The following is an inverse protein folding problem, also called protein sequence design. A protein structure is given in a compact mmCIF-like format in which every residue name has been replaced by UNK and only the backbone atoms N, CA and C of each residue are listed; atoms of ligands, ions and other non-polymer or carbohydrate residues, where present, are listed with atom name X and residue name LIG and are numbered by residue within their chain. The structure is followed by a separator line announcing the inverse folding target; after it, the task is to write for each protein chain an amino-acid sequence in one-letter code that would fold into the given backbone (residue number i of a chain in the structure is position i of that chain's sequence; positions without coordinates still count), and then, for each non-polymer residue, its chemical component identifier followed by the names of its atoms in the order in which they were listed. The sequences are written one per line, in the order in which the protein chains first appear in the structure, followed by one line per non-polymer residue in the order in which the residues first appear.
data_IF_274165048355
#
_entry.id   IF_274165048355
#
_cell.length_a   1.000
_cell.length_b   1.000
_cell.length_c   1.000
_cell.angle_alpha   90.00
_cell.angle_beta   90.00
_cell.angle_gamma   90.00
#
_symmetry.space_group_name_H-M   'P 1'
#
loop_
_entity.id
_entity.type
_entity.pdbx_description
1 polymer ?
#
# COMPACT_ATOMS: atom_id res chain seq x y z
N UNK A 1 -2.42 20.35 11.38
CA UNK A 1 -2.75 21.42 9.69
C UNK A 1 -2.13 20.52 8.80
N UNK A 2 -1.84 21.04 7.51
CA UNK A 2 -1.49 20.27 6.11
C UNK A 2 -0.01 21.19 6.21
N UNK A 3 1.14 20.16 6.22
CA UNK A 3 2.67 20.32 5.57
C UNK A 3 2.58 20.03 4.50
N UNK A 4 3.65 21.27 3.77
CA UNK A 4 4.45 21.28 2.24
C UNK A 4 5.54 19.78 2.73
N UNK A 5 5.30 19.37 1.27
CA UNK A 5 5.82 17.72 0.99
C UNK A 5 6.62 18.18 -0.63
N UNK A 6 7.54 17.56 -1.03
CA UNK A 6 8.45 17.68 -1.99
C UNK A 6 8.06 15.90 -3.11
N UNK A 7 8.12 15.93 -3.72
CA UNK A 7 8.51 14.15 -4.53
C UNK A 7 9.41 14.49 -5.81
N UNK A 8 9.47 13.44 -6.51
CA UNK A 8 10.20 13.27 -7.89
C UNK A 8 9.72 11.96 -8.75
N UNK A 9 10.12 11.76 -9.74
CA UNK A 9 9.84 10.61 -10.70
C UNK A 9 10.95 10.07 -10.80
N UNK A 10 10.33 8.91 -10.63
CA UNK A 10 11.33 7.56 -10.99
C UNK A 10 11.01 6.99 -12.10
N UNK A 11 11.94 7.04 -12.86
CA UNK A 11 11.84 6.43 -14.63
C UNK A 11 11.93 5.17 -14.72
N UNK A 12 11.23 3.99 -15.59
CA UNK A 12 11.85 2.68 -15.27
C UNK A 12 11.37 2.07 -16.97
N UNK A 13 13.18 0.97 -17.47
CA UNK A 13 12.24 0.87 -18.34
C UNK A 13 12.17 -1.02 -17.90
N UNK A 14 11.25 -1.71 -18.60
CA UNK A 14 10.99 -3.11 -18.07
C UNK A 14 11.81 -4.28 -19.13
N UNK A 15 12.20 -4.89 -18.73
CA UNK A 15 12.57 -6.24 -19.56
C UNK A 15 11.93 -6.46 -20.96
N UNK A 16 10.53 -6.05 -20.81
CA UNK A 16 9.29 -5.99 -22.52
C UNK A 16 9.54 -4.68 -22.67
N UNK A 17 10.58 -3.75 -22.60
CA UNK A 17 10.41 -2.60 -22.99
C UNK A 17 9.23 -1.57 -22.89
N UNK A 18 8.55 -1.60 -21.58
CA UNK A 18 7.31 -0.84 -21.44
C UNK A 18 8.21 0.29 -20.32
N UNK A 19 7.79 1.24 -20.71
CA UNK A 19 8.25 2.55 -20.30
C UNK A 19 7.75 2.82 -19.14
N UNK A 20 7.85 3.35 -17.61
CA UNK A 20 7.09 3.54 -16.97
C UNK A 20 7.71 4.83 -16.18
N UNK A 21 6.85 5.34 -15.81
CA UNK A 21 7.13 6.61 -14.73
C UNK A 21 6.03 6.54 -13.87
N UNK A 22 6.72 7.18 -12.40
CA UNK A 22 6.32 7.12 -11.01
C UNK A 22 6.64 8.33 -10.15
N UNK A 23 5.16 9.24 -9.89
CA UNK A 23 5.73 10.45 -9.04
C UNK A 23 6.04 9.93 -7.54
N UNK A 24 7.03 9.83 -7.08
CA UNK A 24 7.38 9.64 -5.41
C UNK A 24 7.62 10.53 -4.71
N UNK A 25 6.83 10.28 -3.77
CA UNK A 25 7.05 11.72 -2.43
C UNK A 25 8.13 10.95 -1.54
N UNK A 26 9.26 12.86 -0.92
CA UNK A 26 10.01 12.66 -0.76
C UNK A 26 9.54 12.47 0.77
N UNK A 27 9.17 11.14 1.11
CA UNK A 27 8.69 10.72 2.91
C UNK A 27 9.81 11.26 3.96
N UNK A 28 11.64 10.64 3.48
CA UNK A 28 12.93 11.12 4.35
C UNK A 28 12.74 12.49 4.42
N UNK A 29 12.14 13.31 3.25
CA UNK A 29 12.05 14.70 4.17
C UNK A 29 11.26 15.34 4.89
N UNK A 30 9.97 14.44 5.27
CA UNK A 30 9.04 14.72 6.33
C UNK A 30 9.38 14.23 7.49
N UNK A 31 8.67 14.80 8.53
CA UNK A 31 8.52 14.52 9.98
C UNK A 31 8.36 13.31 9.90
N UNK A 32 8.92 12.48 10.85
CA UNK A 32 8.15 11.33 11.27
C UNK A 32 6.82 11.02 11.90
N UNK A 33 5.95 9.98 11.23
CA UNK A 33 4.47 10.47 11.36
C UNK A 33 3.93 10.08 13.30
N UNK A 34 3.24 10.74 14.08
CA UNK A 34 3.29 10.74 15.23
C UNK A 34 2.82 9.19 15.78
N UNK A 35 1.82 8.65 14.55
CA UNK A 35 1.72 7.03 14.96
C UNK A 35 2.67 6.40 14.44
N UNK A 36 2.78 4.83 14.62
CA UNK A 36 3.59 4.10 14.33
C UNK A 36 3.61 3.46 12.53
N UNK A 37 4.53 3.46 11.94
CA UNK A 37 4.48 3.46 10.48
C UNK A 37 4.66 1.94 10.20
N UNK A 38 4.53 1.12 11.22
CA UNK A 38 3.87 -0.28 11.38
C UNK A 38 2.89 -0.69 10.09
N UNK A 39 3.54 -1.72 9.01
CA UNK A 39 2.83 -2.38 8.23
C UNK A 39 2.84 -4.07 8.97
N UNK A 40 1.88 -4.90 8.76
CA UNK A 40 2.15 -6.50 8.88
C UNK A 40 3.04 -7.01 8.28
N UNK A 41 3.30 -7.72 8.13
CA UNK A 41 3.77 -9.20 7.09
C UNK A 41 3.86 -10.13 7.58
N UNK A 42 2.97 -11.32 7.15
CA UNK A 42 2.43 -12.51 7.31
C UNK A 42 4.26 -13.45 7.24
N UNK A 43 4.21 -14.24 8.52
CA UNK A 43 5.36 -14.91 8.51
C UNK A 43 5.49 -16.15 7.70
N UNK A 44 6.57 -16.68 7.22
CA UNK A 44 6.99 -17.69 6.43
C UNK A 44 6.09 -19.08 6.75
N UNK A 45 6.16 -19.46 8.03
CA UNK A 45 5.90 -20.23 9.26
C UNK A 45 4.26 -20.04 8.90
N UNK A 46 3.79 -19.22 8.91
CA UNK A 46 2.13 -19.33 8.39
C UNK A 46 1.71 -19.72 6.99
N UNK A 47 2.81 -19.06 5.92
CA UNK A 47 2.54 -19.40 4.43
C UNK A 47 2.71 -20.92 4.14
N UNK A 48 4.15 -21.38 5.17
CA UNK A 48 3.72 -23.07 5.09
C UNK A 48 2.94 -23.58 5.54
N UNK A 49 2.41 -23.70 6.54
CA UNK A 49 1.59 -23.92 7.23
C UNK A 49 -0.03 -23.68 6.20
N UNK A 50 -0.27 -22.52 5.87
CA UNK A 50 -1.50 -22.58 4.63
C UNK A 50 -1.19 -23.63 3.26
N UNK A 51 -0.43 -23.10 3.06
CA UNK A 51 0.34 -24.17 1.50
C UNK A 51 -0.02 -25.75 1.99
N UNK A 52 0.49 -26.28 3.12
CA UNK A 52 0.63 -27.88 3.31
C UNK A 52 -0.84 -27.95 3.36
N UNK A 53 -1.82 -27.49 4.36
CA UNK A 53 -3.00 -27.55 4.69
C UNK A 53 -3.78 -27.36 2.92
N UNK A 54 -3.35 -26.77 2.42
CA UNK A 54 -3.70 -26.83 0.88
C UNK A 54 -3.52 -27.86 0.22
N UNK A 55 -2.26 -28.32 0.25
CA UNK A 55 -2.10 -30.04 -0.36
C UNK A 55 -2.32 -30.77 0.13
N UNK A 56 -2.67 -30.89 1.48
CA UNK A 56 -3.17 -32.06 2.19
C UNK A 56 -4.92 -32.38 2.02
N UNK A 57 -5.27 -31.15 1.66
CA UNK A 57 -6.71 -31.39 1.27
C UNK A 57 -7.07 -31.01 -0.30
N UNK A 58 -5.93 -31.02 -1.28
CA UNK A 58 -6.25 -30.75 -2.57
C UNK A 58 -6.85 -29.46 -3.31
N UNK A 59 -6.69 -28.73 -2.15
CA UNK A 59 -7.58 -27.05 -2.29
C UNK A 59 -6.17 -26.16 -3.71
N UNK A 60 -7.13 -25.52 -4.09
CA UNK A 60 -6.22 -24.74 -5.69
C UNK A 60 -5.76 -23.63 -4.29
N UNK A 61 -4.77 -23.55 -5.10
CA UNK A 61 -3.92 -21.85 -4.33
C UNK A 61 -3.50 -20.96 -5.59
N UNK A 62 -4.12 -19.72 -5.43
CA UNK A 62 -3.85 -18.87 -5.80
C UNK A 62 -3.33 -17.54 -5.99
N UNK A 63 -2.51 -16.95 -6.53
CA UNK A 63 -1.62 -15.55 -6.41
C UNK A 63 -1.99 -14.48 -7.09
N UNK A 64 -2.06 -13.43 -6.49
CA UNK A 64 -2.35 -12.07 -7.39
C UNK A 64 -1.03 -10.89 -6.98
N UNK A 65 -0.83 -9.93 -7.31
CA UNK A 65 -0.41 -8.67 -7.18
C UNK A 65 -1.47 -7.95 -7.47
N UNK A 66 -1.63 -6.62 -6.33
CA UNK A 66 -2.19 -5.94 -6.44
C UNK A 66 -1.85 -4.71 -6.87
N UNK A 67 -2.32 -4.31 -7.79
CA UNK A 67 -1.60 -3.15 -8.75
C UNK A 67 -1.69 -1.94 -8.43
N UNK A 68 -0.84 -0.95 -8.20
CA UNK A 68 -1.08 0.38 -7.96
C UNK A 68 -1.44 0.43 -6.16
N UNK A 69 -1.13 -0.70 -5.52
CA UNK A 69 -2.09 -0.49 -3.90
C UNK A 69 -2.12 0.89 -3.58
N UNK A 70 -0.99 1.31 -3.22
CA UNK A 70 -0.66 2.45 -2.40
C UNK A 70 -2.03 3.01 -2.98
N UNK A 71 -2.32 3.76 -3.84
CA UNK A 71 -3.25 4.50 -4.66
C UNK A 71 -4.84 4.18 -4.15
N UNK A 72 -5.14 2.80 -3.83
CA UNK A 72 -6.47 2.78 -3.91
C UNK A 72 -6.82 3.27 -2.16
N UNK A 73 -5.84 3.07 -0.77
CA UNK A 73 -5.64 3.63 0.27
C UNK A 73 -5.65 4.87 0.59
N UNK A 74 -6.18 5.31 1.30
CA UNK A 74 -6.73 6.88 1.77
C UNK A 74 -4.93 7.37 2.56
N UNK A 75 -4.28 8.47 2.12
CA UNK A 75 -3.43 8.65 3.29
C UNK A 75 -3.57 9.25 4.37
N UNK A 76 -2.83 9.04 5.62
CA UNK A 76 -3.38 9.78 7.06
C UNK A 76 -2.52 10.98 7.11
N UNK A 77 -1.35 11.09 6.62
CA UNK A 77 -0.59 12.10 6.46
C UNK A 77 -1.38 13.56 5.24
N UNK A 78 -1.58 14.32 6.36
CA UNK A 78 -1.83 15.73 5.69
C UNK A 78 -0.71 16.24 5.30
N UNK A 79 -0.24 15.83 4.09
CA UNK A 79 0.71 16.74 3.08
C UNK A 79 0.32 17.38 1.54
N UNK A 80 1.28 18.90 1.23
CA UNK A 80 0.65 19.36 -0.11
C UNK A 80 1.79 19.16 -0.49
N UNK A 81 1.22 19.45 -1.82
CA UNK A 81 2.79 20.05 -2.96
C UNK A 81 2.14 20.79 -3.77
N UNK A 82 3.61 21.92 -4.04
CA UNK A 82 3.66 22.77 -5.42
C UNK A 82 3.73 21.53 -6.32
N UNK A 83 2.76 21.48 -7.25
CA UNK A 83 2.93 21.57 -8.92
C UNK A 83 4.20 21.79 -9.59
N UNK A 84 5.04 20.92 -9.91
CA UNK A 84 6.64 21.14 -10.59
C UNK A 84 5.55 20.76 -12.08
N UNK A 85 6.45 21.72 -13.42
CA UNK A 85 7.14 21.27 -14.33
C UNK A 85 5.70 20.14 -14.93
N UNK A 86 6.06 19.31 -14.13
CA UNK A 86 5.61 17.89 -14.73
C UNK A 86 3.73 17.76 -14.63
N UNK A 87 3.44 18.53 -13.97
CA UNK A 87 2.07 18.70 -13.77
C UNK A 87 1.24 19.65 -14.79
N UNK A 88 2.37 19.84 -16.33
CA UNK A 88 1.46 20.81 -17.25
C UNK A 88 0.34 22.18 -16.48
N UNK A 89 -0.50 22.26 -17.00
CA UNK A 89 -0.92 23.18 -16.71
C UNK A 89 -1.39 23.28 -15.06
N UNK A 90 -0.91 22.52 -14.75
CA UNK A 90 -1.41 22.84 -13.09
C UNK A 90 -0.23 23.08 -12.18
N UNK A 91 1.17 23.69 -13.38
CA UNK A 91 2.35 23.93 -12.55
C UNK A 91 2.04 25.30 -11.58
N UNK A 92 2.53 25.26 -10.63
CA UNK A 92 2.44 26.28 -9.59
C UNK A 92 1.55 26.21 -8.69
N UNK A 93 0.42 25.34 -9.03
CA UNK A 93 -0.94 25.39 -8.24
C UNK A 93 -0.63 24.50 -7.14
N UNK A 94 -1.29 24.49 -5.63
CA UNK A 94 -1.02 23.37 -4.47
C UNK A 94 -1.86 22.08 -4.84
N UNK A 95 -1.31 21.35 -4.49
CA UNK A 95 -2.14 20.16 -4.72
C UNK A 95 -2.20 19.32 -3.52
N UNK A 96 -3.35 18.62 -2.66
CA UNK A 96 -3.17 17.95 -1.61
C UNK A 96 -3.23 16.30 -2.12
N UNK A 97 -2.30 15.71 -1.36
CA UNK A 97 -1.95 14.48 -0.72
C UNK A 97 -3.53 13.37 -0.55
N UNK A 98 -4.08 12.84 -1.08
CA UNK A 98 -5.66 12.46 -0.37
C UNK A 98 -5.07 10.58 -0.31
N UNK A 99 -4.23 9.94 -1.01
CA UNK A 99 -4.44 8.82 -1.17
C UNK A 99 -2.36 8.78 -0.93
N UNK A 100 -2.08 7.26 -0.54
CA UNK A 100 -1.18 6.67 -0.15
C UNK A 100 -0.47 6.88 -1.33
N UNK A 101 1.01 7.57 -1.17
CA UNK A 101 1.85 7.23 -2.30
C UNK A 101 3.65 6.63 -1.42
N UNK A 102 4.04 6.24 -2.84
CA UNK A 102 5.71 5.41 -3.14
C UNK A 102 5.97 7.15 -2.26
N UNK A 103 7.00 6.30 -1.15
CA UNK A 103 8.03 7.38 -0.74
C UNK A 103 7.69 7.77 0.34
N UNK A 104 6.40 7.95 1.72
CA UNK A 104 5.49 8.05 2.40
C UNK A 104 5.87 7.24 3.59
N UNK A 105 6.32 8.27 4.30
CA UNK A 105 6.40 6.70 5.57
C UNK A 105 5.47 6.24 6.18
N UNK A 106 4.19 6.87 6.11
CA UNK A 106 3.06 5.50 6.81
C UNK A 106 2.31 4.56 5.70
N UNK A 107 2.90 4.69 3.92
CA UNK A 107 2.08 4.55 2.93
C UNK A 107 1.45 3.12 3.29
N UNK A 108 3.18 1.98 3.40
CA UNK A 108 2.80 0.52 3.68
C UNK A 108 1.73 0.24 5.09
N UNK A 109 1.46 1.53 6.12
CA UNK A 109 0.80 1.04 6.95
C UNK A 109 -1.22 1.57 6.46
N UNK A 110 -0.94 2.56 5.94
CA UNK A 110 -2.61 3.27 5.75
C UNK A 110 -3.10 2.05 4.38
N UNK A 111 -2.05 1.54 3.74
CA UNK A 111 -2.42 0.35 2.87
C UNK A 111 -3.28 -0.31 3.27
N UNK A 112 -2.19 -0.91 4.92
CA UNK A 112 -2.64 -2.16 5.70
C UNK A 112 -3.81 -2.26 6.15
N UNK A 113 -3.83 -0.80 6.74
CA UNK A 113 -5.58 -1.34 7.51
C UNK A 113 -6.46 -0.91 6.64
N UNK A 114 -6.35 -0.12 5.14
CA UNK A 114 -7.02 0.08 4.41
C UNK A 114 -7.64 -1.43 4.09
N UNK A 115 -6.43 -2.06 3.54
CA UNK A 115 -7.01 -3.63 3.28
C UNK A 115 -7.69 -4.48 4.69
N UNK A 116 -6.95 -4.51 5.28
CA UNK A 116 -7.82 -4.88 6.66
C UNK A 116 -9.60 -4.27 6.62
N UNK A 117 -9.53 -3.49 6.57
CA UNK A 117 -11.33 -3.16 6.69
C UNK A 117 -12.20 -3.34 5.83
N UNK A 118 -11.34 -3.47 4.41
CA UNK A 118 -11.63 -4.34 3.00
C UNK A 118 -12.17 -5.73 3.69
N UNK A 119 -10.82 -6.61 3.87
CA UNK A 119 -11.36 -7.99 4.15
C UNK A 119 -12.19 -8.18 5.63
N UNK A 120 -12.61 -7.52 6.25
CA UNK A 120 -13.32 -7.94 7.30
C UNK A 120 -14.99 -7.01 6.96
N UNK A 121 -14.83 -5.43 6.30
CA UNK A 121 -16.25 -5.63 5.89
C UNK A 121 -16.79 -5.85 4.68
N UNK A 122 -15.96 -6.21 3.36
CA UNK A 122 -16.44 -6.15 2.57
C UNK A 122 -16.20 -8.22 1.97
N UNK A 123 -15.70 -8.79 2.40
CA UNK A 123 -15.50 -9.82 2.11
C UNK A 123 -15.26 -10.97 3.13
N UNK A 124 -16.27 -10.51 4.49
CA UNK A 124 -16.70 -11.03 5.69
C UNK A 124 -14.92 -11.67 5.90
N UNK A 125 -14.08 -11.58 6.23
CA UNK A 125 -13.09 -11.88 6.57
C UNK A 125 -12.85 -11.86 7.92
N UNK A 126 -11.83 -12.74 8.50
CA UNK A 126 -11.72 -12.77 10.06
C UNK A 126 -10.09 -12.92 10.25
N UNK A 127 -9.55 -11.90 10.61
CA UNK A 127 -7.95 -12.00 10.81
C UNK A 127 -7.47 -13.18 12.09
N UNK A 128 -6.37 -13.84 11.98
CA UNK A 128 -5.94 -14.78 12.71
C UNK A 128 -5.42 -14.24 14.15
N UNK A 129 -5.81 -15.21 14.99
CA UNK A 129 -4.47 -14.68 16.22
C UNK A 129 -3.24 -14.92 16.64
N UNK A 130 -3.06 -16.08 15.56
CA UNK A 130 -1.38 -16.37 15.81
C UNK A 130 -0.69 -15.73 14.55
N UNK A 131 -1.67 -15.34 13.36
CA UNK A 131 -0.37 -14.21 12.78
C UNK A 131 -1.91 -13.21 12.07
N UNK A 132 -1.87 -11.91 12.16
CA UNK A 132 -2.98 -10.89 12.09
C UNK A 132 -2.82 -10.86 10.65
N UNK A 133 -1.93 -10.81 9.59
CA UNK A 133 -2.29 -11.08 8.15
C UNK A 133 -2.45 -12.25 7.68
N UNK A 134 -2.55 -13.43 8.43
CA UNK A 134 -3.39 -14.77 7.76
C UNK A 134 -4.72 -14.33 8.04
N UNK A 135 -5.68 -14.64 7.09
CA UNK A 135 -7.03 -14.26 6.96
C UNK A 135 -7.32 -15.19 6.78
N UNK A 136 -8.69 -15.82 7.12
CA UNK A 136 -9.65 -16.90 6.87
C UNK A 136 -11.39 -16.31 7.40
N UNK A 137 -12.14 -17.26 6.69
CA UNK A 137 -13.94 -17.15 7.10
C UNK A 137 -14.31 -18.49 6.57
N UNK A 138 -15.37 -19.23 6.93
CA UNK A 138 -15.80 -20.36 6.77
C UNK A 138 -16.38 -20.70 5.78
N UNK A 139 -16.32 -21.82 4.80
CA UNK A 139 -16.72 -21.78 3.35
C UNK A 139 -18.32 -21.60 3.59
N UNK A 140 -18.61 -20.62 2.58
CA UNK A 140 -19.43 -20.70 1.76
C UNK A 140 -20.47 -21.97 1.25
#
# INVERSE_FOLDING_TARGET
GWKKASGHFIWDVKMDFTRKARWVKDGHRTAAPESSSYAGVVSRESIRIALTYAALHGLPVVAADIRNAYLSAPSSEKHYIICGPEFGEHEGCVALIRRALYGGKAAGRDYWHYLRKIMHNDFGFQSSRGDPDVWFREAS
#
